data_IF_937529750805
#
_entry.id   IF_937529750805
#
_cell.length_a   1.000
_cell.length_b   1.000
_cell.length_c   1.000
_cell.angle_alpha   90.00
_cell.angle_beta   90.00
_cell.angle_gamma   90.00
#
_symmetry.space_group_name_H-M   'P 1'
#
loop_
_entity.id
_entity.type
_entity.pdbx_description
1 polymer ?
#
# COMPACT_ATOMS: atom_id res chain seq x y z
N UNK A 1 -15.61 11.30 -6.65
CA UNK A 1 -15.33 9.81 -6.85
C UNK A 1 -14.25 9.53 -5.85
N UNK A 2 -14.00 9.15 -4.99
CA UNK A 2 -12.41 9.04 -4.66
C UNK A 2 -11.76 7.29 -4.97
N UNK A 3 -10.73 7.28 -5.15
CA UNK A 3 -10.11 5.90 -5.62
C UNK A 3 -10.55 5.02 -5.08
N UNK A 4 -10.63 4.62 -3.32
CA UNK A 4 -11.23 4.12 -2.48
C UNK A 4 -12.30 3.58 -3.48
N UNK A 5 -13.56 4.84 -3.67
CA UNK A 5 -14.68 4.14 -3.93
C UNK A 5 -14.90 3.29 -4.96
N UNK A 6 -14.06 3.59 -6.11
CA UNK A 6 -14.07 2.49 -7.34
C UNK A 6 -13.49 1.18 -7.00
N UNK A 7 -12.11 0.94 -6.10
CA UNK A 7 -12.17 -0.05 -5.33
C UNK A 7 -13.04 -1.03 -4.77
N UNK A 8 -14.13 -0.52 -3.97
CA UNK A 8 -14.82 -1.18 -3.36
C UNK A 8 -15.58 -2.08 -4.14
N UNK A 9 -15.71 -1.59 -5.71
CA UNK A 9 -16.73 -2.54 -6.41
C UNK A 9 -15.90 -3.45 -7.64
N UNK A 10 -14.91 -3.11 -7.42
CA UNK A 10 -13.93 -4.26 -8.31
C UNK A 10 -13.09 -5.11 -7.17
N UNK A 11 -12.90 -5.24 -6.06
CA UNK A 11 -12.53 -6.39 -5.29
C UNK A 11 -13.49 -7.60 -4.99
N UNK A 12 -12.95 -8.69 -4.96
CA UNK A 12 -13.76 -9.97 -5.19
C UNK A 12 -13.29 -10.85 -4.04
N UNK A 13 -12.54 -11.04 -3.29
CA UNK A 13 -11.77 -11.64 -2.20
C UNK A 13 -12.07 -10.69 -0.94
N UNK A 14 -12.07 -9.67 -1.14
CA UNK A 14 -12.01 -8.90 0.48
C UNK A 14 -13.54 -8.71 0.52
N UNK A 15 -13.57 -9.21 2.13
CA UNK A 15 -14.71 -9.23 2.92
C UNK A 15 -15.72 -7.90 2.89
N UNK A 16 -17.18 -8.24 3.18
CA UNK A 16 -17.59 -7.26 3.39
C UNK A 16 -18.02 -6.23 4.75
N UNK A 17 -16.99 -7.35 5.82
CA UNK A 17 -16.67 -6.51 6.74
C UNK A 17 -15.31 -5.14 6.61
N UNK A 18 -14.67 -5.62 5.98
CA UNK A 18 -13.22 -4.55 5.21
C UNK A 18 -13.71 -3.57 4.32
N UNK A 19 -14.77 -4.24 3.56
CA UNK A 19 -15.38 -3.20 2.34
C UNK A 19 -16.29 -2.31 3.44
N UNK A 20 -16.81 -2.59 4.38
CA UNK A 20 -18.01 -1.42 5.01
C UNK A 20 -16.59 -0.56 6.53
N UNK A 21 -15.92 -0.88 6.31
CA UNK A 21 -14.56 0.40 7.16
C UNK A 21 -13.64 0.73 6.47
N UNK A 22 -13.25 0.83 4.71
CA UNK A 22 -13.18 1.48 4.04
C UNK A 22 -14.09 2.50 3.81
N UNK A 23 -15.34 1.87 3.85
CA UNK A 23 -16.77 3.02 3.13
C UNK A 23 -16.68 3.96 4.44
N UNK A 24 -16.63 3.05 6.03
CA UNK A 24 -16.48 4.21 6.45
C UNK A 24 -15.89 5.16 6.91
N UNK A 25 -14.43 4.82 6.43
CA UNK A 25 -13.47 6.08 6.59
C UNK A 25 -13.35 6.68 5.57
N UNK A 26 -14.22 6.66 4.16
CA UNK A 26 -14.55 7.44 3.11
C UNK A 26 -15.55 8.39 3.69
N UNK A 27 -16.56 8.37 4.74
CA UNK A 27 -17.69 8.95 5.19
C UNK A 27 -16.62 9.42 5.90
N UNK A 28 -15.90 9.30 6.74
CA UNK A 28 -15.03 9.97 8.19
C UNK A 28 -14.35 11.12 7.24
N UNK A 29 -13.36 10.59 6.16
CA UNK A 29 -12.73 12.13 5.34
C UNK A 29 -13.23 13.27 4.76
N UNK A 30 -14.75 12.51 4.02
CA UNK A 30 -15.81 13.43 3.36
C UNK A 30 -16.55 14.43 4.73
N UNK A 31 -16.50 14.10 5.37
CA UNK A 31 -17.05 14.92 6.73
C UNK A 31 -15.95 15.97 7.43
N UNK A 32 -14.78 15.48 7.33
CA UNK A 32 -13.63 15.94 7.78
C UNK A 32 -13.11 17.05 6.87
N UNK A 33 -13.41 16.52 5.59
CA UNK A 33 -13.44 17.78 4.27
C UNK A 33 -14.35 18.75 3.72
N UNK A 34 -15.62 18.22 4.49
CA UNK A 34 -16.51 19.38 4.68
C UNK A 34 -16.36 20.36 5.55
N UNK A 35 -15.97 20.32 6.39
CA UNK A 35 -15.59 21.11 7.79
C UNK A 35 -14.73 22.42 7.34
N UNK A 36 -14.84 23.51 6.85
CA UNK A 36 -14.32 24.54 6.95
C UNK A 36 -13.05 24.78 8.55
N UNK A 37 -13.29 24.13 8.97
CA UNK A 37 -12.49 24.37 10.77
C UNK A 37 -11.78 22.89 10.57
N UNK A 38 -11.82 22.20 10.17
CA UNK A 38 -10.67 21.07 10.43
C UNK A 38 -9.36 21.42 10.66
N UNK A 39 -8.94 20.95 11.43
CA UNK A 39 -7.54 20.73 11.38
C UNK A 39 -6.75 20.12 10.57
N UNK A 40 -5.42 20.62 9.77
CA UNK A 40 -4.71 19.39 9.06
C UNK A 40 -4.15 18.53 9.47
N UNK A 41 -3.97 18.16 10.80
CA UNK A 41 -3.83 16.98 11.52
C UNK A 41 -4.98 15.75 11.32
N UNK A 42 -6.16 16.75 11.74
CA UNK A 42 -7.34 15.53 11.53
C UNK A 42 -7.35 15.46 10.14
N UNK A 43 -7.29 15.96 9.11
CA UNK A 43 -7.51 15.94 7.67
C UNK A 43 -6.82 14.89 7.35
N UNK A 44 -5.13 15.03 7.72
CA UNK A 44 -4.16 13.73 7.79
C UNK A 44 -4.53 12.21 8.43
N UNK A 45 -5.15 12.78 9.40
CA UNK A 45 -4.83 10.94 10.66
C UNK A 45 -6.35 10.75 9.63
N UNK A 46 -7.43 11.30 9.08
CA UNK A 46 -8.40 10.47 8.52
C UNK A 46 -7.39 9.76 6.75
N UNK A 47 -6.80 10.94 6.28
CA UNK A 47 -6.11 10.03 4.86
C UNK A 47 -5.60 8.82 5.60
N UNK A 48 -4.87 8.76 6.40
CA UNK A 48 -4.26 7.64 7.05
C UNK A 48 -4.67 6.40 7.22
N UNK A 49 -5.82 6.88 8.08
CA UNK A 49 -6.87 5.49 8.11
C UNK A 49 -7.25 5.17 6.95
N UNK A 50 -7.92 5.94 5.99
CA UNK A 50 -8.54 4.99 4.56
C UNK A 50 -7.05 4.63 3.64
N UNK A 51 -6.40 4.79 3.86
CA UNK A 51 -4.97 4.79 2.87
C UNK A 51 -4.96 3.59 3.80
N UNK A 52 -3.98 3.06 4.82
CA UNK A 52 -4.48 1.93 5.49
C UNK A 52 -5.44 0.88 5.45
N UNK A 53 -6.42 0.86 5.43
CA UNK A 53 -7.62 0.03 5.38
C UNK A 53 -7.79 -0.10 3.73
N UNK A 54 -6.92 0.59 2.83
CA UNK A 54 -7.35 0.65 1.39
C UNK A 54 -6.03 -0.57 0.87
N UNK A 55 -5.09 -0.40 1.69
CA UNK A 55 -4.04 -1.35 1.17
C UNK A 55 -4.26 -2.48 1.90
N UNK A 56 -4.65 -2.94 2.88
CA UNK A 56 -4.83 -4.01 3.82
C UNK A 56 -6.24 -4.85 2.57
N UNK A 57 -7.00 -4.19 1.96
CA UNK A 57 -7.95 -4.69 1.19
C UNK A 57 -7.21 -5.12 0.14
N UNK A 58 -6.52 -4.71 -0.69
CA UNK A 58 -5.27 -4.52 -1.45
C UNK A 58 -4.71 -5.77 -1.49
N UNK A 59 -4.25 -6.00 -0.38
CA UNK A 59 -3.36 -7.44 0.10
C UNK A 59 -4.23 -8.17 0.53
N UNK A 60 -5.45 -8.27 0.94
CA UNK A 60 -6.49 -9.19 1.17
C UNK A 60 -6.79 -9.85 -0.48
N UNK A 61 -7.21 -9.07 -1.45
CA UNK A 61 -7.30 -9.10 -2.62
C UNK A 61 -6.15 -9.98 -3.44
N UNK A 62 -5.22 -9.41 -3.66
CA UNK A 62 -4.02 -10.35 -3.88
C UNK A 62 -3.95 -11.58 -3.61
N UNK A 63 -3.93 -11.90 -1.85
CA UNK A 63 -3.31 -13.07 -1.38
C UNK A 63 -4.80 -14.24 -1.70
N UNK A 64 -5.82 -13.86 -1.63
CA UNK A 64 -6.61 -14.75 -1.95
C UNK A 64 -6.62 -15.01 -3.60
N UNK A 65 -6.56 -14.19 -4.43
CA UNK A 65 -6.84 -14.00 -6.15
C UNK A 65 -5.44 -15.17 -6.13
N UNK A 66 -4.23 -14.88 -5.43
CA UNK A 66 -2.84 -15.43 -5.44
C UNK A 66 -3.90 -17.30 -4.93
N UNK A 67 -3.78 -17.84 -3.67
CA UNK A 67 -4.04 -18.68 -3.62
C UNK A 67 -5.24 -19.20 -4.42
N UNK A 68 -6.38 -19.06 -4.82
CA UNK A 68 -7.02 -19.31 -6.22
C UNK A 68 -6.17 -19.72 -7.04
N UNK A 69 -5.37 -19.09 -7.23
CA UNK A 69 -4.10 -19.28 -8.61
C UNK A 69 -3.47 -20.45 -8.53
N UNK A 70 -3.27 -20.92 -7.14
CA UNK A 70 -2.06 -21.47 -6.76
C UNK A 70 -2.25 -22.89 -6.29
N UNK A 71 -4.08 -23.15 -6.61
CA UNK A 71 -4.63 -24.45 -6.22
C UNK A 71 -3.88 -25.37 -7.84
N UNK A 72 -2.58 -25.00 -8.32
CA UNK A 72 -2.31 -25.42 -9.25
C UNK A 72 -0.45 -25.36 -8.79
N UNK A 73 -0.05 -26.29 -7.94
CA UNK A 73 1.48 -26.54 -7.71
C UNK A 73 1.66 -25.97 -6.48
N UNK A 74 1.90 -26.23 -5.00
CA UNK A 74 3.50 -26.24 -4.76
C UNK A 74 4.18 -25.05 -3.89
N UNK A 75 3.96 -25.08 -2.87
CA UNK A 75 4.88 -25.02 -1.65
C UNK A 75 5.74 -23.85 -2.33
N UNK A 76 5.89 -22.12 -1.89
CA UNK A 76 7.19 -21.14 -1.57
C UNK A 76 5.90 -20.40 -1.43
N UNK A 77 5.83 -20.18 -0.23
CA UNK A 77 6.73 -19.50 0.75
C UNK A 77 7.33 -18.08 1.24
N UNK A 78 6.80 -17.18 1.90
CA UNK A 78 7.32 -15.96 2.65
C UNK A 78 8.17 -15.05 1.85
N UNK A 79 8.32 -14.00 1.71
CA UNK A 79 9.22 -12.81 1.65
C UNK A 79 8.95 -12.32 -0.02
N UNK A 80 8.24 -11.15 0.31
CA UNK A 80 8.09 -10.11 -0.62
C UNK A 80 7.94 -8.61 0.10
N UNK A 81 8.70 -8.61 0.90
CA UNK A 81 9.37 -7.29 1.44
C UNK A 81 10.86 -6.60 1.42
N UNK A 82 11.20 -6.35 0.48
CA UNK A 82 12.56 -5.91 -0.61
C UNK A 82 12.22 -5.14 -1.20
N UNK A 83 12.34 -4.37 -2.05
CA UNK A 83 12.47 -3.93 -3.55
C UNK A 83 12.76 -2.13 -3.51
N UNK A 84 13.04 -1.38 -2.68
CA UNK A 84 13.94 -0.03 -2.66
C UNK A 84 14.99 -0.01 -1.60
N UNK A 85 16.11 0.03 -1.89
CA UNK A 85 17.26 0.22 -1.61
C UNK A 85 18.48 -0.45 -1.86
N UNK A 86 18.57 -0.83 -3.19
CA UNK A 86 19.74 -1.30 -3.60
C UNK A 86 20.34 -0.32 -5.18
N UNK A 87 20.44 0.75 -5.29
CA UNK A 87 20.71 1.97 -6.16
C UNK A 87 21.67 2.43 -5.80
N UNK A 88 22.23 2.75 -4.73
CA UNK A 88 23.68 3.79 -4.10
C UNK A 88 24.93 3.47 -3.67
N UNK A 89 25.69 2.37 -4.07
CA UNK A 89 27.00 1.88 -3.89
C UNK A 89 28.21 1.81 -4.84
N UNK A 90 27.17 2.03 -6.29
CA UNK A 90 28.50 2.23 -7.42
C UNK A 90 28.99 3.11 -7.33
N UNK A 91 29.29 4.14 -6.80
CA UNK A 91 30.15 5.21 -7.04
C UNK A 91 31.19 5.60 -6.44
N UNK A 92 31.66 4.82 -5.09
CA UNK A 92 32.27 4.97 -4.23
C UNK A 92 34.04 4.13 -4.61
N UNK A 93 33.50 3.03 -5.71
CA UNK A 93 35.03 2.40 -5.45
C UNK A 93 36.08 2.64 -6.92
N UNK A 94 35.59 3.15 -7.77
CA UNK A 94 36.26 3.65 -8.58
C UNK A 94 37.32 4.77 -8.56
N UNK A 95 37.21 5.86 -7.44
CA UNK A 95 37.91 6.59 -7.44
C UNK A 95 39.17 6.18 -6.87
N UNK A 96 39.52 5.06 -6.16
CA UNK A 96 40.59 4.59 -5.26
C UNK A 96 42.37 4.63 -5.86
N UNK A 97 41.53 3.74 -7.09
CA UNK A 97 43.05 3.15 -7.89
C UNK A 97 43.43 4.20 -8.70
N UNK A 98 43.42 5.60 -9.04
CA UNK A 98 44.12 6.12 -10.07
C UNK A 98 45.14 7.28 -9.07
N UNK A 99 45.03 6.49 -7.82
CA UNK A 99 46.25 7.41 -6.93
C UNK A 99 47.49 6.90 -6.74
N UNK A 100 47.39 4.68 -7.09
CA UNK A 100 48.82 4.22 -7.24
C UNK A 100 49.23 4.31 -8.21
N UNK A 101 49.08 4.90 -9.25
CA UNK A 101 50.34 4.82 -10.43
C UNK A 101 50.79 6.43 -10.73
N UNK A 102 51.64 6.60 -9.45
CA UNK A 102 52.72 7.77 -9.87
C UNK A 102 53.90 6.88 -10.67
#
# INVERSE_FOLDING_TARGET
MTTAERQLGEWKYVSDAEKENVKTHVAELRKAMENPNVAKDDLAAATDKLQKAVMECGRTEYQQAAAANSGSSSNSGEQQQQQQGDQQQQQGDQQQQNSEKK
#
